data_IF_468864130180
#
_entry.id   IF_468864130180
#
_cell.length_a   1.000
_cell.length_b   1.000
_cell.length_c   1.000
_cell.angle_alpha   90.00
_cell.angle_beta   90.00
_cell.angle_gamma   90.00
#
_symmetry.space_group_name_H-M   'P 1'
#
loop_
_entity.id
_entity.type
_entity.pdbx_description
1 polymer ?
#
# COMPACT_ATOMS: atom_id res chain seq x y z
N UNK A 1 -3.27 -9.06 -18.02
CA UNK A 1 -3.09 -7.43 -17.03
C UNK A 1 -3.57 -8.77 -16.01
N UNK A 2 -2.70 -8.15 -15.25
CA UNK A 2 -2.43 -9.09 -13.61
C UNK A 2 -3.04 -8.33 -12.38
N UNK A 3 -3.01 -8.31 -12.10
CA UNK A 3 -3.72 -7.65 -10.52
C UNK A 3 -2.05 -6.93 -9.57
N UNK A 4 -2.68 -5.96 -9.13
CA UNK A 4 -1.49 -5.53 -8.67
C UNK A 4 -1.89 -4.97 -6.81
N UNK A 5 -1.15 -5.13 -5.92
CA UNK A 5 -1.28 -5.39 -4.75
C UNK A 5 -0.23 -3.86 -4.18
N UNK A 6 -0.88 -3.39 -2.74
CA UNK A 6 0.10 -2.90 -1.97
C UNK A 6 0.25 -3.56 -0.84
N UNK A 7 0.73 -3.90 0.24
CA UNK A 7 0.56 -4.40 1.39
C UNK A 7 1.30 -3.53 2.91
N UNK A 8 0.37 -2.68 3.28
CA UNK A 8 0.81 -2.22 4.10
C UNK A 8 1.45 -2.73 5.37
N UNK A 9 1.32 -3.93 5.78
CA UNK A 9 2.16 -4.75 6.95
C UNK A 9 3.50 -4.90 6.62
N UNK A 10 4.11 -4.58 4.92
CA UNK A 10 5.07 -4.19 5.01
C UNK A 10 6.10 -3.64 5.56
N UNK A 11 5.46 -2.15 5.71
CA UNK A 11 5.69 -0.92 6.56
C UNK A 11 5.73 -0.80 8.12
N UNK A 12 7.13 -0.71 8.34
CA UNK A 12 7.33 -0.57 9.79
C UNK A 12 6.16 0.56 10.19
N UNK A 13 4.76 0.67 10.85
CA UNK A 13 4.39 1.77 11.43
C UNK A 13 3.88 1.73 12.68
N UNK A 14 3.78 2.54 13.14
CA UNK A 14 3.56 2.97 15.12
C UNK A 14 1.66 2.30 14.90
N UNK A 15 1.08 2.29 13.76
CA UNK A 15 -0.26 1.79 13.47
C UNK A 15 -0.43 0.19 13.47
N UNK A 16 0.61 -0.13 13.45
CA UNK A 16 0.32 -2.07 13.44
C UNK A 16 -0.90 -2.28 12.43
N UNK A 17 -0.58 -1.53 10.94
CA UNK A 17 -2.08 -1.83 9.91
C UNK A 17 -1.52 -3.23 9.28
N UNK A 18 -2.85 -3.49 9.47
CA UNK A 18 -3.27 -4.79 8.60
C UNK A 18 -3.57 -5.12 7.46
N UNK A 19 -3.27 -4.14 6.73
CA UNK A 19 -4.38 -3.83 5.41
C UNK A 19 -3.63 -4.09 4.28
N UNK A 20 -4.01 -4.59 3.53
CA UNK A 20 -3.45 -4.84 1.87
C UNK A 20 -4.20 -4.33 1.01
N UNK A 21 -4.30 -4.03 0.48
CA UNK A 21 -5.17 -2.87 -1.09
C UNK A 21 -4.71 -3.64 -2.17
N UNK A 22 -5.87 -4.37 -2.75
CA UNK A 22 -5.47 -4.74 -4.15
C UNK A 22 -6.36 -4.48 -5.52
N UNK A 23 -6.30 -3.98 -6.77
CA UNK A 23 -6.41 -3.51 -7.57
C UNK A 23 -6.42 -4.20 -8.97
N UNK A 24 -6.86 -4.33 -9.95
CA UNK A 24 -6.73 -3.75 -11.68
C UNK A 24 -5.90 -3.75 -12.05
N UNK A 25 -5.51 -2.14 -11.89
CA UNK A 25 -5.00 -1.54 -12.66
C UNK A 25 -4.14 -0.39 -11.49
N UNK A 26 -3.19 0.25 -11.90
CA UNK A 26 -2.31 0.54 -10.76
C UNK A 26 -2.50 2.00 -10.57
N UNK A 27 -3.32 2.95 -11.68
CA UNK A 27 -4.57 4.13 -11.42
C UNK A 27 -5.00 3.86 -10.02
N UNK A 28 -5.63 2.63 -10.25
CA UNK A 28 -6.89 2.46 -9.01
C UNK A 28 -6.62 2.35 -7.58
N UNK A 29 -5.19 1.23 -7.82
CA UNK A 29 -4.20 1.18 -6.73
C UNK A 29 -4.03 1.91 -5.85
N UNK A 30 -3.31 2.84 -6.64
CA UNK A 30 -2.47 4.25 -5.99
C UNK A 30 -3.56 5.08 -5.63
N UNK A 31 -5.36 5.65 -6.24
CA UNK A 31 -5.74 6.29 -5.63
C UNK A 31 -6.46 5.62 -4.19
N UNK A 32 -6.93 4.25 -4.27
CA UNK A 32 -6.88 3.84 -2.81
C UNK A 32 -5.90 3.66 -1.82
N UNK A 33 -4.38 3.09 -2.17
CA UNK A 33 -3.60 3.47 -1.30
C UNK A 33 -3.62 5.17 -0.60
N UNK A 34 -3.31 5.97 -1.31
CA UNK A 34 -3.43 7.28 -1.31
C UNK A 34 -4.73 7.71 -0.32
N UNK A 35 -6.23 7.23 -0.39
CA UNK A 35 -6.83 7.36 0.68
C UNK A 35 -6.95 6.54 1.93
N UNK A 36 -6.08 5.52 1.83
CA UNK A 36 -5.90 4.73 3.15
C UNK A 36 -5.19 5.14 4.21
N UNK A 37 -3.87 5.49 3.64
CA UNK A 37 -2.93 6.72 3.79
C UNK A 37 -3.06 7.54 4.54
N UNK A 38 -3.81 9.01 3.73
CA UNK A 38 -4.64 10.21 4.23
C UNK A 38 -5.41 9.88 5.46
N UNK A 39 -6.49 9.05 5.48
CA UNK A 39 -7.06 8.80 6.33
C UNK A 39 -7.10 8.27 7.65
N UNK A 40 -5.80 6.82 7.31
CA UNK A 40 -5.72 6.10 8.24
C UNK A 40 -4.22 6.48 8.94
N UNK A 41 -3.71 6.44 8.39
CA UNK A 41 -2.28 7.05 8.78
C UNK A 41 -1.52 8.68 8.82
N UNK A 42 -2.78 9.47 8.77
CA UNK A 42 -2.44 10.67 8.70
C UNK A 42 -1.70 11.32 7.82
N UNK A 43 -1.25 10.97 6.69
CA UNK A 43 -0.36 11.86 5.47
C UNK A 43 -0.89 12.73 5.16
N UNK A 44 -0.54 13.53 4.31
CA UNK A 44 -0.67 14.10 3.34
C UNK A 44 -0.96 14.29 1.81
N UNK A 45 -1.99 14.11 0.63
CA UNK A 45 -1.76 13.68 -0.27
C UNK A 45 -0.87 14.74 -0.98
N UNK A 46 0.28 14.46 -1.21
CA UNK A 46 1.33 14.95 -1.91
C UNK A 46 1.81 14.38 -3.35
N UNK A 47 2.33 14.57 -4.23
CA UNK A 47 3.11 14.17 -5.35
C UNK A 47 4.51 12.83 -4.37
N UNK A 48 5.02 13.82 -3.48
CA UNK A 48 6.03 12.93 -2.57
C UNK A 48 5.53 11.65 -2.95
N UNK A 49 3.98 11.44 -1.55
CA UNK A 49 3.46 9.89 -1.27
C UNK A 49 3.27 9.73 -2.57
N UNK A 50 2.54 10.16 -3.31
CA UNK A 50 1.92 9.18 -4.46
C UNK A 50 3.47 8.60 -5.38
N UNK A 51 4.74 9.07 -5.09
CA UNK A 51 5.95 8.35 -6.06
C UNK A 51 6.36 6.83 -5.00
N UNK A 52 5.74 7.58 -3.27
CA UNK A 52 6.36 6.46 -2.62
C UNK A 52 5.67 5.51 -2.81
N UNK A 53 4.30 5.53 -2.80
CA UNK A 53 3.24 4.36 -2.91
C UNK A 53 3.48 3.78 -3.77
N UNK A 54 4.03 4.21 -5.16
CA UNK A 54 3.94 3.95 -6.57
C UNK A 54 5.32 2.77 -6.74
N UNK A 55 6.45 3.26 -5.86
CA UNK A 55 7.37 2.44 -5.88
C UNK A 55 6.75 1.06 -4.97
N UNK A 56 6.35 0.99 -4.10
CA UNK A 56 6.06 0.09 -3.63
C UNK A 56 5.12 -1.49 -3.95
N UNK A 57 4.41 -0.46 -5.22
CA UNK A 57 3.36 -1.55 -5.73
C UNK A 57 3.98 -2.88 -6.20
N UNK A 58 3.10 -4.26 -6.34
CA UNK A 58 3.61 -5.30 -6.81
C UNK A 58 2.74 -5.79 -7.14
N UNK A 59 3.26 -6.71 -7.95
CA UNK A 59 2.27 -7.75 -8.99
C UNK A 59 1.94 -9.01 -8.24
N UNK A 60 0.51 -9.52 -8.28
CA UNK A 60 -0.07 -10.54 -7.98
C UNK A 60 -1.08 -10.33 -6.69
N UNK A 61 -1.28 -11.07 -5.95
CA UNK A 61 -2.16 -10.85 -4.49
C UNK A 61 -1.22 -11.08 -3.59
N UNK A 62 -1.58 -9.83 -2.43
CA UNK A 62 -0.89 -9.97 -1.42
C UNK A 62 -1.11 -11.34 -0.74
N UNK A 63 0.04 -11.90 0.20
CA UNK A 63 0.35 -13.28 0.91
C UNK A 63 -1.02 -12.94 1.76
N UNK A 64 -1.05 -14.28 2.06
CA UNK A 64 -2.45 -14.53 3.32
C UNK A 64 -1.77 -14.22 4.70
N UNK A 65 -0.23 -14.52 4.96
CA UNK A 65 0.43 -14.20 5.98
C UNK A 65 0.97 -12.72 5.64
N UNK A 66 1.15 -11.96 6.93
CA UNK A 66 2.03 -10.81 6.76
C UNK A 66 3.44 -10.79 6.84
N UNK A 67 3.85 -10.14 5.49
CA UNK A 67 5.76 -10.04 5.56
C UNK A 67 6.30 -10.17 6.61
N UNK A 68 7.37 -10.69 6.66
CA UNK A 68 8.51 -9.92 7.48
C UNK A 68 9.14 -9.27 7.43
N UNK A 69 8.81 -7.85 8.87
CA UNK A 69 9.14 -6.58 8.59
C UNK A 69 10.55 -6.88 9.68
N UNK A 70 11.33 -5.80 8.34
CA UNK A 70 12.99 -5.72 8.68
C UNK A 70 12.79 -5.35 10.31
N UNK A 71 13.36 -5.94 11.09
CA UNK A 71 13.81 -5.76 12.47
C UNK A 71 14.24 -4.02 12.67
#
# INVERSE_FOLDING_TARGET
>A
MGRKFIDCREFPSEMNCSIAIGADSEGELLEAAVQHAVKVHGHQDTSELRDMLRSVIKDGIPPEKAPSRAA
#
